data_IF_096991810619
#
_entry.id   IF_096991810619
#
_cell.length_a   1.000
_cell.length_b   1.000
_cell.length_c   1.000
_cell.angle_alpha   90.00
_cell.angle_beta   90.00
_cell.angle_gamma   90.00
#
_symmetry.space_group_name_H-M   'P 1'
#
loop_
_entity.id
_entity.type
_entity.pdbx_description
1 polymer ?
#
# COMPACT_ATOMS: atom_id res chain seq x y z
N UNK A 1 9.95 50.47 2.16
CA UNK A 1 10.70 50.28 2.93
C UNK A 1 10.49 50.21 4.31
N UNK A 2 10.03 49.14 4.60
CA UNK A 2 10.08 48.94 6.13
C UNK A 2 9.98 47.63 6.70
N UNK A 3 11.16 46.57 6.91
CA UNK A 3 11.21 45.93 7.55
C UNK A 3 10.29 45.87 9.06
N UNK A 4 9.67 44.87 9.10
CA UNK A 4 9.14 44.48 10.79
C UNK A 4 9.49 42.80 10.54
N UNK A 5 9.66 42.72 11.81
CA UNK A 5 10.52 41.46 12.36
C UNK A 5 9.47 40.92 13.65
N UNK A 6 8.28 39.92 12.96
CA UNK A 6 7.90 38.65 13.80
C UNK A 6 8.30 37.47 14.09
N UNK A 7 8.59 37.48 15.15
CA UNK A 7 8.31 36.57 16.39
C UNK A 7 8.42 35.07 15.66
N UNK A 8 9.46 34.42 16.30
CA UNK A 8 9.73 33.33 16.82
C UNK A 8 8.67 32.42 17.28
N UNK A 9 8.24 31.48 16.81
CA UNK A 9 7.85 30.01 18.08
C UNK A 9 8.37 28.55 17.81
N UNK A 10 9.11 28.77 18.64
CA UNK A 10 9.32 27.10 19.14
C UNK A 10 8.50 26.03 18.67
N UNK A 11 8.58 25.92 17.96
CA UNK A 11 8.00 24.24 17.56
C UNK A 11 8.16 23.25 18.20
N UNK A 12 7.18 23.22 19.85
CA UNK A 12 7.29 22.24 20.48
C UNK A 12 8.37 20.40 20.39
N UNK A 13 8.77 20.11 21.22
CA UNK A 13 9.65 19.17 20.97
C UNK A 13 8.59 18.01 20.85
N UNK A 14 8.79 17.72 19.41
CA UNK A 14 7.74 16.62 19.51
C UNK A 14 8.60 15.42 19.18
N UNK A 15 8.34 14.50 20.08
CA UNK A 15 9.11 12.75 20.70
C UNK A 15 9.62 12.45 18.87
N UNK A 16 10.72 12.22 19.15
CA UNK A 16 11.13 11.38 17.66
C UNK A 16 10.76 10.10 17.85
N UNK A 17 9.60 9.99 17.59
CA UNK A 17 9.28 8.61 16.57
C UNK A 17 8.90 8.51 15.49
N UNK A 18 10.45 7.93 14.99
CA UNK A 18 10.63 8.02 13.43
C UNK A 18 9.50 7.49 12.63
N UNK A 19 8.54 8.75 12.18
CA UNK A 19 6.92 7.98 11.24
C UNK A 19 7.47 7.41 10.64
N UNK A 20 6.89 6.39 9.77
CA UNK A 20 7.07 5.25 8.71
C UNK A 20 7.23 6.83 7.61
N UNK A 21 8.12 6.66 7.24
CA UNK A 21 8.55 6.87 5.76
C UNK A 21 7.43 6.87 4.58
N UNK A 22 5.78 7.16 4.64
CA UNK A 22 4.60 6.21 3.78
C UNK A 22 5.74 7.20 2.23
N UNK A 23 5.57 5.81 1.18
CA UNK A 23 6.46 6.76 -0.09
C UNK A 23 5.60 6.05 -1.23
N UNK A 24 5.02 6.80 -1.97
CA UNK A 24 3.72 6.27 -3.28
C UNK A 24 4.98 5.06 -3.98
N UNK A 25 4.36 4.41 -4.18
CA UNK A 25 4.95 3.37 -5.07
C UNK A 25 3.72 2.79 -6.32
N UNK A 26 4.04 2.64 -7.57
CA UNK A 26 3.45 1.76 -8.69
C UNK A 26 3.56 0.65 -8.57
N UNK A 27 2.05 -0.29 -8.57
CA UNK A 27 1.97 -1.60 -8.77
C UNK A 27 0.87 -1.59 -10.12
N UNK A 28 1.48 -3.19 -11.16
CA UNK A 28 0.15 -3.37 -11.64
C UNK A 28 -0.15 -4.08 -11.54
N UNK A 29 -1.75 -4.38 -11.56
CA UNK A 29 -2.87 -4.72 -11.00
C UNK A 29 -3.67 -5.50 -12.31
N UNK A 30 -4.19 -6.38 -12.33
CA UNK A 30 -4.52 -7.32 -13.74
C UNK A 30 -4.25 -6.57 -14.73
N UNK A 31 -3.45 -6.08 -15.16
CA UNK A 31 -2.85 -5.21 -16.15
C UNK A 31 -2.69 -3.47 -16.31
N UNK A 32 -3.42 -3.50 -14.79
CA UNK A 32 -3.94 -2.04 -15.17
C UNK A 32 -2.66 -1.29 -13.69
N UNK A 33 -2.28 0.00 -14.54
CA UNK A 33 -1.39 0.84 -13.04
C UNK A 33 -1.81 1.12 -11.95
N UNK A 34 -2.08 0.61 -10.96
CA UNK A 34 -2.42 1.32 -9.70
C UNK A 34 -1.18 2.07 -8.96
N UNK A 35 -1.91 3.22 -7.87
CA UNK A 35 -1.27 3.85 -7.14
C UNK A 35 -1.34 3.39 -5.78
N UNK A 36 0.22 3.42 -4.90
CA UNK A 36 -0.43 2.65 -3.68
C UNK A 36 0.68 3.74 -2.83
N UNK A 37 0.06 3.03 -1.17
CA UNK A 37 1.92 3.92 -0.40
C UNK A 37 2.07 3.24 0.22
N UNK A 38 3.42 2.97 0.39
CA UNK A 38 4.48 1.74 1.38
C UNK A 38 4.72 2.88 2.78
N UNK A 39 4.22 1.27 3.73
CA UNK A 39 4.32 0.18 3.59
C UNK A 39 2.94 -0.27 3.13
N UNK A 40 2.52 -1.09 2.10
CA UNK A 40 1.34 -1.46 2.15
C UNK A 40 1.45 -3.44 2.04
N UNK A 41 0.14 -4.29 2.99
CA UNK A 41 0.31 -5.34 2.81
C UNK A 41 -0.80 -5.65 1.56
N UNK A 42 -0.64 -6.75 1.09
CA UNK A 42 -1.42 -7.58 0.11
C UNK A 42 -2.77 -7.82 0.73
N UNK A 43 -3.30 -7.85 2.02
CA UNK A 43 -4.73 -7.76 2.33
C UNK A 43 -5.01 -6.34 2.36
N UNK A 44 -4.63 -5.21 2.84
CA UNK A 44 -4.70 -3.92 2.89
C UNK A 44 -5.21 -3.53 1.56
N UNK A 45 -4.73 -3.64 0.29
CA UNK A 45 -4.55 -3.06 -0.91
C UNK A 45 -5.30 -3.89 -1.55
N UNK A 46 -5.91 -5.63 -0.93
CA UNK A 46 -7.22 -5.86 -2.17
C UNK A 46 -8.52 -5.45 -1.27
N UNK A 47 -8.49 -5.07 -0.04
CA UNK A 47 -9.75 -4.12 0.52
C UNK A 47 -9.59 -2.73 -0.14
N UNK A 48 -8.74 -1.81 -0.40
CA UNK A 48 -9.15 -0.62 -1.00
C UNK A 48 -9.24 -0.60 -2.07
N UNK A 49 -9.01 -2.12 -2.91
CA UNK A 49 -9.81 -1.80 -4.49
C UNK A 49 -10.73 -2.58 -4.19
N UNK A 50 -11.92 -2.87 -3.14
CA UNK A 50 -13.08 -2.91 -2.84
C UNK A 50 -13.09 -4.70 -2.70
N UNK A 51 -11.96 -5.43 -2.88
CA UNK A 51 -11.97 -7.20 -2.76
C UNK A 51 -12.13 -7.72 -1.75
N UNK A 52 -13.18 -8.67 -1.85
CA UNK A 52 -13.01 -9.20 -0.29
C UNK A 52 -12.23 -10.63 -0.32
N UNK A 53 -11.02 -10.52 0.92
CA UNK A 53 -9.54 -11.50 0.49
C UNK A 53 -10.16 -12.39 0.38
N UNK A 54 -11.27 -13.05 0.99
CA UNK A 54 -11.49 -14.85 1.34
C UNK A 54 -12.46 -15.48 0.11
N UNK A 55 -12.58 -14.68 -1.19
CA UNK A 55 -13.60 -14.66 -2.82
C UNK A 55 -12.41 -14.52 -3.72
N UNK A 56 -10.97 -14.07 -3.39
CA UNK A 56 -10.46 -14.14 -4.15
C UNK A 56 -8.77 -14.61 -4.24
N UNK A 57 -7.64 -15.27 -5.55
CA UNK A 57 -6.87 -15.88 -4.93
C UNK A 57 -5.73 -15.03 -6.07
N UNK A 58 -4.57 -15.15 -5.47
CA UNK A 58 -3.55 -14.02 -5.88
C UNK A 58 -2.27 -14.59 -6.51
N UNK A 59 -1.67 -14.46 -7.94
CA UNK A 59 -0.26 -14.14 -8.52
C UNK A 59 -0.05 -12.74 -7.75
N UNK A 60 1.21 -13.36 -7.46
CA UNK A 60 2.60 -11.78 -7.07
C UNK A 60 3.53 -12.67 -7.71
N UNK A 61 4.06 -11.17 -8.77
CA UNK A 61 5.30 -11.84 -9.65
C UNK A 61 5.29 -12.81 -10.55
N UNK A 62 4.08 -13.51 -11.21
CA UNK A 62 4.10 -14.36 -11.92
C UNK A 62 3.99 -15.61 -10.71
N UNK A 63 3.67 -15.56 -9.82
CA UNK A 63 4.12 -16.82 -8.91
C UNK A 63 2.67 -17.00 -8.09
N UNK A 64 1.66 -17.73 -7.69
CA UNK A 64 0.28 -17.87 -6.89
C UNK A 64 1.06 -17.73 -5.43
N UNK A 65 0.30 -16.82 -4.73
CA UNK A 65 0.75 -16.10 -3.59
C UNK A 65 -0.13 -17.01 -2.53
N UNK A 66 0.16 -18.11 -1.60
CA UNK A 66 -0.58 -18.67 -0.49
C UNK A 66 -1.20 -17.61 0.41
N UNK A 67 -2.15 -17.48 0.61
CA UNK A 67 -2.85 -16.55 1.83
C UNK A 67 -2.29 -16.54 3.13
N UNK A 68 -1.23 -17.51 3.65
CA UNK A 68 -1.27 -17.75 5.24
C UNK A 68 0.33 -16.44 4.78
N UNK A 69 0.52 -16.47 3.62
CA UNK A 69 1.84 -15.37 3.00
C UNK A 69 1.65 -13.53 3.10
N UNK A 70 0.59 -13.35 3.07
CA UNK A 70 -0.13 -12.62 2.56
C UNK A 70 -0.53 -11.24 3.55
N UNK A 71 -0.30 -11.80 4.85
CA UNK A 71 -0.16 -10.65 5.65
C UNK A 71 1.58 -9.90 6.06
N UNK A 72 2.43 -11.43 5.92
CA UNK A 72 3.99 -10.36 5.46
C UNK A 72 4.25 -10.18 4.61
N UNK A 73 3.90 -10.44 3.33
CA UNK A 73 3.83 -9.76 1.94
C UNK A 73 3.78 -8.31 1.63
N UNK A 74 4.76 -7.34 2.05
CA UNK A 74 5.29 -6.02 1.84
C UNK A 74 4.68 -6.11 0.26
N UNK A 75 4.20 -4.90 -0.37
CA UNK A 75 4.07 -4.53 -1.38
C UNK A 75 5.40 -3.66 -1.74
N UNK A 76 6.03 -4.01 -3.20
CA UNK A 76 6.94 -2.84 -3.77
C UNK A 76 7.00 -2.25 -4.39
N UNK A 77 7.83 -1.40 -5.42
CA UNK A 77 7.02 -0.62 -6.68
C UNK A 77 7.61 -1.31 -7.82
N UNK A 78 6.57 -1.57 -8.22
CA UNK A 78 6.61 -2.54 -9.54
C UNK A 78 6.38 -3.85 -9.60
N UNK A 79 5.86 -4.04 -8.68
CA UNK A 79 5.14 -5.07 -8.44
C UNK A 79 3.87 -5.43 -9.25
N UNK A 80 3.62 -6.70 -9.78
CA UNK A 80 2.93 -7.41 -10.39
C UNK A 80 2.19 -8.30 -9.85
N UNK A 81 0.47 -7.96 -9.75
CA UNK A 81 -0.87 -8.50 -9.27
C UNK A 81 -1.54 -9.10 -10.27
N UNK A 82 -2.10 -10.32 -10.12
CA UNK A 82 -3.38 -10.73 -11.23
C UNK A 82 -4.24 -11.39 -10.25
N UNK A 83 -5.07 -10.55 -10.24
CA UNK A 83 -6.08 -11.15 -9.04
C UNK A 83 -7.57 -11.64 -9.09
N UNK A 84 -7.99 -12.89 -9.12
CA UNK A 84 -9.03 -13.64 -9.74
C UNK A 84 -10.51 -14.11 -8.65
N UNK A 85 -11.64 -13.39 -8.83
CA UNK A 85 -12.65 -13.64 -8.06
C UNK A 85 -12.74 -15.37 -8.12
N UNK A 86 -12.72 -16.15 -6.95
CA UNK A 86 -13.66 -17.59 -6.94
C UNK A 86 -14.97 -17.24 -7.06
N UNK A 87 -15.66 -17.84 -8.48
CA UNK A 87 -17.00 -17.93 -8.24
C UNK A 87 -17.41 -19.28 -8.17
N UNK A 88 -18.03 -19.58 -7.01
CA UNK A 88 -18.50 -20.87 -6.72
C UNK A 88 -19.69 -21.24 -8.35
N UNK A 89 -18.55 -22.47 -8.53
CA UNK A 89 -19.50 -23.40 -9.80
C UNK A 89 -20.87 -24.16 -9.19
N UNK A 90 -21.98 -24.28 -9.62
CA UNK A 90 -23.11 -25.20 -9.10
C UNK A 90 -22.79 -26.59 -9.82
#
# INVERSE_FOLDING_TARGET
MFETTSENTALPAQDKISRPQHTQITLQVNGETHYSTSPINLPELLTSLGLNPRLVAVEYNGEILHRQYWADTQLENGDRLEIVTIVGGG
#
